data_IF_829960246918
#
_entry.id   IF_829960246918
#
_cell.length_a   1.000
_cell.length_b   1.000
_cell.length_c   1.000
_cell.angle_alpha   90.00
_cell.angle_beta   90.00
_cell.angle_gamma   90.00
#
_symmetry.space_group_name_H-M   'P 1'
#
loop_
_entity.id
_entity.type
_entity.pdbx_description
1 polymer ?
#
# COMPACT_ATOMS: atom_id res chain seq x y z
N UNK A 1 -15.71 13.05 -28.54
CA UNK A 1 -15.66 11.63 -27.51
C UNK A 1 -15.10 11.18 -28.50
N UNK A 2 -14.00 9.44 -28.15
CA UNK A 2 -13.37 8.95 -28.85
C UNK A 2 -14.73 7.59 -28.59
N UNK A 3 -15.40 7.16 -29.62
CA UNK A 3 -16.29 5.77 -29.31
C UNK A 3 -15.71 5.05 -29.65
N UNK A 4 -14.51 4.10 -29.07
CA UNK A 4 -13.60 2.84 -29.40
C UNK A 4 -14.66 2.15 -28.35
N UNK A 5 -14.01 0.71 -29.08
CA UNK A 5 -14.73 -0.61 -28.40
C UNK A 5 -13.81 -0.65 -27.68
N UNK A 6 -13.70 -0.83 -25.87
CA UNK A 6 -12.63 -1.05 -24.85
C UNK A 6 -13.11 -2.32 -24.37
N UNK A 7 -11.69 -3.32 -24.66
CA UNK A 7 -11.69 -4.38 -23.91
C UNK A 7 -12.01 -4.01 -22.04
N UNK A 8 -12.84 -4.25 -21.47
CA UNK A 8 -13.23 -3.75 -20.14
C UNK A 8 -13.17 -5.09 -19.25
N UNK A 9 -12.26 -5.05 -18.40
CA UNK A 9 -12.44 -6.40 -17.30
C UNK A 9 -12.57 -5.78 -16.09
N UNK A 10 -13.89 -6.40 -16.39
CA UNK A 10 -14.08 -6.08 -14.29
C UNK A 10 -13.47 -7.66 -13.54
N UNK A 11 -12.63 -7.00 -12.38
CA UNK A 11 -12.25 -8.39 -11.40
C UNK A 11 -12.86 -7.74 -10.06
N UNK A 12 -13.70 -9.18 -9.80
CA UNK A 12 -13.95 -8.53 -7.80
C UNK A 12 -12.86 -8.73 -7.39
N UNK A 13 -12.17 -7.87 -6.63
CA UNK A 13 -10.84 -8.10 -5.70
C UNK A 13 -11.19 -8.23 -4.19
N UNK A 14 -12.95 -7.95 -3.92
CA UNK A 14 -12.83 -8.08 -1.92
C UNK A 14 -14.58 -8.54 -2.39
N UNK A 15 -15.16 -8.36 -1.78
CA UNK A 15 -17.10 -8.82 -1.58
C UNK A 15 -17.41 -7.39 -2.40
N UNK A 16 -17.07 -6.45 -1.85
CA UNK A 16 -17.40 -4.95 -2.22
C UNK A 16 -16.81 -4.23 -3.18
N UNK A 17 -15.97 -4.39 -3.78
CA UNK A 17 -14.54 -3.95 -4.81
C UNK A 17 -14.42 -4.11 -5.95
N UNK A 18 -15.30 -3.81 -7.24
CA UNK A 18 -14.66 -4.16 -8.29
C UNK A 18 -13.59 -3.33 -9.33
N UNK A 19 -12.90 -3.70 -9.67
CA UNK A 19 -11.36 -3.36 -10.23
C UNK A 19 -11.91 -2.88 -11.20
N UNK A 20 -11.45 -2.13 -12.34
CA UNK A 20 -12.32 -2.08 -14.04
C UNK A 20 -10.43 -2.03 -14.56
N UNK A 21 -10.59 -2.51 -15.17
CA UNK A 21 -9.32 -2.78 -15.97
C UNK A 21 -9.54 -2.42 -17.72
N UNK A 22 -8.94 -1.30 -18.00
CA UNK A 22 -8.82 -1.14 -19.58
C UNK A 22 -7.36 -0.52 -20.11
N UNK A 23 -7.56 -0.33 -21.15
CA UNK A 23 -6.56 0.33 -21.63
C UNK A 23 -6.44 1.45 -21.82
N UNK A 24 -6.26 2.34 -20.60
CA UNK A 24 -6.42 3.86 -20.35
C UNK A 24 -5.42 4.71 -21.00
N UNK A 25 -5.72 5.16 -21.99
CA UNK A 25 -5.06 5.69 -22.84
C UNK A 25 -4.79 7.63 -21.91
N UNK A 26 -3.45 7.95 -22.38
CA UNK A 26 -3.65 9.36 -21.17
C UNK A 26 -4.23 10.40 -21.69
N UNK A 27 -4.29 11.30 -21.04
CA UNK A 27 -4.97 12.60 -21.68
C UNK A 27 -6.54 12.43 -22.15
N UNK A 28 -6.98 11.16 -22.34
CA UNK A 28 -7.87 11.01 -22.69
C UNK A 28 -9.17 10.45 -21.69
N UNK A 29 -10.46 11.39 -21.78
CA UNK A 29 -11.71 11.35 -21.00
C UNK A 29 -12.61 10.24 -21.43
N UNK A 30 -12.79 9.27 -20.06
CA UNK A 30 -13.78 8.00 -20.42
C UNK A 30 -15.04 8.63 -19.58
N UNK A 31 -15.93 7.94 -19.89
CA UNK A 31 -17.37 7.98 -19.09
C UNK A 31 -18.11 6.47 -19.31
N UNK A 32 -17.41 5.83 -17.54
CA UNK A 32 -18.06 5.12 -16.76
C UNK A 32 -19.45 4.78 -16.83
N UNK A 33 -20.61 4.12 -17.78
CA UNK A 33 -21.73 3.84 -17.24
C UNK A 33 -21.87 2.17 -16.69
N UNK A 34 -22.73 2.16 -15.37
CA UNK A 34 -23.50 0.92 -14.99
C UNK A 34 -24.69 1.20 -15.35
N UNK A 35 -25.26 0.37 -15.95
CA UNK A 35 -26.82 -0.05 -15.84
C UNK A 35 -27.49 -0.20 -15.01
N UNK A 36 -28.80 0.08 -14.48
CA UNK A 36 -29.83 -0.16 -12.97
C UNK A 36 -29.72 -1.77 -13.20
N UNK A 37 -29.80 -2.18 -12.35
CA UNK A 37 -30.05 -3.67 -12.19
C UNK A 37 -28.43 -4.34 -12.56
N UNK A 38 -27.91 -3.76 -12.52
CA UNK A 38 -26.38 -4.64 -12.94
C UNK A 38 -25.70 -5.23 -11.94
N UNK A 39 -26.02 -4.88 -10.65
CA UNK A 39 -25.79 -5.25 -9.47
C UNK A 39 -26.69 -5.67 -8.38
N UNK A 40 -27.20 -7.20 -7.76
CA UNK A 40 -27.76 -6.67 -6.69
C UNK A 40 -27.35 -7.30 -5.32
N UNK A 41 -27.66 -6.49 -4.27
CA UNK A 41 -27.29 -6.65 -2.79
C UNK A 41 -27.49 -7.71 -2.23
N UNK A 42 -27.47 -8.36 -1.21
CA UNK A 42 -27.78 -9.40 -0.23
C UNK A 42 -29.54 -9.13 0.29
N UNK A 43 -29.93 -8.13 0.27
CA UNK A 43 -31.55 -7.88 0.38
C UNK A 43 -32.08 -8.00 -0.68
N UNK A 44 -31.42 -8.23 -1.63
CA UNK A 44 -32.55 -7.92 -3.28
C UNK A 44 -32.87 -6.69 -3.60
N UNK A 45 -32.21 -5.76 -3.38
CA UNK A 45 -32.33 -4.11 -3.82
C UNK A 45 -30.85 -4.44 -4.91
N UNK A 46 -31.88 -3.81 -5.75
CA UNK A 46 -30.55 -3.61 -7.39
C UNK A 46 -30.07 -1.89 -7.29
N UNK A 47 -28.97 -1.95 -8.66
CA UNK A 47 -28.36 -0.36 -8.27
C UNK A 47 -29.53 0.35 -9.21
N UNK A 48 -29.41 1.62 -9.30
CA UNK A 48 -29.67 2.42 -9.67
C UNK A 48 -28.32 2.72 -11.32
N UNK A 49 -29.10 3.49 -12.25
CA UNK A 49 -28.18 3.33 -12.84
C UNK A 49 -27.10 4.70 -12.40
N UNK A 50 -25.76 4.73 -12.50
CA UNK A 50 -24.39 5.07 -12.04
C UNK A 50 -23.69 5.74 -13.17
N UNK A 51 -23.34 6.94 -13.70
CA UNK A 51 -22.50 7.47 -14.65
C UNK A 51 -21.87 8.05 -14.03
N UNK A 52 -20.27 7.92 -14.16
CA UNK A 52 -18.82 8.45 -13.72
C UNK A 52 -18.10 9.03 -14.88
N UNK A 53 -17.37 10.23 -14.68
CA UNK A 53 -16.53 10.91 -16.39
C UNK A 53 -15.11 10.11 -15.12
N UNK A 54 -14.25 9.73 -15.70
CA UNK A 54 -12.88 9.09 -15.48
C UNK A 54 -12.18 10.07 -16.50
N UNK A 55 -11.35 10.82 -15.78
CA UNK A 55 -10.01 11.59 -16.96
C UNK A 55 -8.66 11.29 -16.30
N UNK A 56 -8.24 10.59 -17.64
CA UNK A 56 -6.68 10.17 -17.16
C UNK A 56 -5.64 11.27 -17.65
N UNK A 57 -5.04 11.50 -16.55
CA UNK A 57 -4.17 12.67 -16.62
C UNK A 57 -2.58 12.13 -17.58
N UNK A 58 -2.53 13.06 -18.42
CA UNK A 58 -1.04 13.25 -18.83
C UNK A 58 0.04 12.05 -17.98
N UNK A 59 1.14 11.26 -18.53
CA UNK A 59 2.29 10.76 -18.14
C UNK A 59 3.03 11.68 -17.40
N UNK A 60 3.21 12.94 -17.87
CA UNK A 60 4.44 13.95 -17.13
C UNK A 60 3.41 14.62 -16.02
N UNK A 61 2.33 14.10 -15.84
CA UNK A 61 1.30 14.46 -14.32
C UNK A 61 1.88 13.68 -12.81
N UNK A 62 2.55 12.26 -13.75
CA UNK A 62 3.02 11.15 -12.72
C UNK A 62 4.55 11.10 -12.38
N UNK A 63 4.63 11.04 -11.17
CA UNK A 63 5.84 10.14 -10.66
C UNK A 63 6.04 8.44 -10.87
N UNK A 64 7.17 8.62 -10.49
CA UNK A 64 7.99 6.92 -11.12
C UNK A 64 8.90 6.85 -9.98
N UNK A 65 9.18 5.41 -8.95
CA UNK A 65 9.64 5.03 -8.29
C UNK A 65 10.85 3.79 -8.68
N UNK A 66 11.90 4.05 -9.23
CA UNK A 66 12.60 2.34 -9.85
C UNK A 66 13.14 2.12 -8.14
N UNK A 67 13.02 0.76 -7.84
CA UNK A 67 13.92 -0.06 -6.76
C UNK A 67 14.91 -0.76 -7.32
N UNK A 68 16.06 -0.93 -7.47
CA UNK A 68 16.71 -1.98 -7.37
C UNK A 68 17.17 -2.65 -5.86
N UNK A 69 16.21 -3.74 -5.57
CA UNK A 69 16.69 -4.40 -4.31
C UNK A 69 17.93 -5.37 -3.98
N UNK A 70 18.30 -5.49 -3.30
CA UNK A 70 19.67 -6.67 -2.89
C UNK A 70 19.36 -7.32 -1.55
N UNK A 71 19.83 -8.54 -1.66
CA UNK A 71 19.17 -9.46 -0.35
C UNK A 71 17.88 -9.46 -0.25
N UNK A 72 16.78 -9.10 -1.47
CA UNK A 72 15.45 -9.81 -1.09
C UNK A 72 15.65 -11.20 -1.00
N UNK A 73 14.54 -12.22 -1.01
CA UNK A 73 14.28 -13.37 -1.06
C UNK A 73 13.84 -13.52 -2.93
N UNK A 74 13.80 -14.56 -2.82
CA UNK A 74 13.43 -14.80 -4.82
C UNK A 74 12.00 -14.57 -5.03
N UNK A 75 11.13 -14.81 -3.52
CA UNK A 75 9.55 -14.53 -4.16
C UNK A 75 9.00 -13.38 -2.94
N UNK A 76 10.01 -12.49 -2.84
CA UNK A 76 9.80 -11.11 -2.16
C UNK A 76 9.00 -10.31 -3.08
N UNK A 77 7.67 -9.29 -2.10
CA UNK A 77 7.02 -8.54 -2.75
C UNK A 77 7.06 -7.24 -1.73
N UNK A 78 7.38 -6.07 -2.73
CA UNK A 78 7.32 -4.62 -2.81
C UNK A 78 5.61 -4.73 -2.21
N UNK A 79 6.02 -3.89 -1.47
CA UNK A 79 4.65 -2.83 -0.98
C UNK A 79 4.69 -1.10 -0.87
N UNK A 80 3.96 -0.57 -1.96
CA UNK A 80 4.20 0.97 -1.20
C UNK A 80 2.83 1.34 -0.55
N UNK A 81 3.41 1.89 0.56
CA UNK A 81 2.50 2.22 1.73
C UNK A 81 2.16 3.81 1.21
N UNK A 82 1.05 4.10 2.29
CA UNK A 82 0.47 5.52 2.63
C UNK A 82 1.02 5.94 3.63
N UNK A 83 0.93 7.57 4.27
CA UNK A 83 1.49 7.72 4.98
C UNK A 83 0.36 7.03 6.63
N UNK A 84 -0.63 6.07 6.47
CA UNK A 84 -1.11 5.71 7.23
C UNK A 84 -0.80 4.07 7.30
N UNK A 85 -0.20 3.68 6.42
CA UNK A 85 0.69 2.49 6.41
C UNK A 85 -0.36 1.61 5.70
N UNK A 86 -0.78 1.82 4.87
CA UNK A 86 -2.03 1.26 4.08
C UNK A 86 -1.58 0.64 2.59
N UNK A 87 -2.02 -0.23 2.56
CA UNK A 87 -1.13 -0.74 1.05
C UNK A 87 -1.70 -0.44 -0.09
N UNK A 88 -0.78 0.24 -0.91
CA UNK A 88 -1.34 1.11 -2.05
C UNK A 88 -1.24 0.55 -3.56
N UNK A 89 -0.20 -0.27 -3.18
CA UNK A 89 0.25 -1.30 -4.62
C UNK A 89 1.47 -2.16 -3.98
N UNK A 90 0.79 -3.23 -4.37
CA UNK A 90 1.69 -4.52 -4.56
C UNK A 90 2.86 -4.99 -5.80
N UNK A 91 4.12 -5.01 -5.66
CA UNK A 91 4.94 -5.64 -7.02
C UNK A 91 5.56 -6.62 -6.60
N UNK A 92 5.71 -7.94 -7.15
CA UNK A 92 6.50 -9.07 -6.76
C UNK A 92 7.86 -8.48 -7.24
N UNK A 93 9.02 -8.63 -6.31
CA UNK A 93 10.50 -8.41 -6.93
C UNK A 93 10.66 -9.36 -7.97
N UNK A 94 11.33 -8.93 -9.22
CA UNK A 94 12.18 -9.43 -9.86
C UNK A 94 13.16 -10.59 -9.62
N UNK A 95 13.40 -11.24 -11.14
CA UNK A 95 14.54 -11.87 -10.46
C UNK A 95 15.80 -11.17 -10.37
N UNK A 96 15.89 -10.20 -11.53
CA UNK A 96 16.72 -9.37 -11.22
C UNK A 96 16.83 -8.44 -9.97
N UNK A 97 16.22 -8.66 -9.48
CA UNK A 97 16.21 -7.79 -7.97
C UNK A 97 15.26 -6.43 -8.15
N UNK A 98 14.74 -5.94 -9.47
CA UNK A 98 13.66 -4.64 -9.36
C UNK A 98 12.37 -4.93 -8.75
N UNK A 99 12.04 -3.75 -8.63
CA UNK A 99 10.21 -3.55 -7.95
C UNK A 99 10.48 -1.98 -8.50
N UNK A 100 9.21 -1.77 -9.44
CA UNK A 100 8.87 -0.53 -10.63
C UNK A 100 7.60 -0.27 -9.73
N UNK A 101 7.37 1.17 -9.28
CA UNK A 101 5.68 1.75 -9.20
C UNK A 101 5.83 3.12 -10.13
N UNK A 102 5.21 2.87 -11.23
CA UNK A 102 4.53 3.91 -12.21
C UNK A 102 3.29 4.56 -11.55
N UNK A 103 3.38 5.78 -12.31
CA UNK A 103 2.10 6.32 -12.29
C UNK A 103 1.79 6.51 -10.89
N UNK A 104 2.55 7.51 -10.32
CA UNK A 104 2.49 8.06 -8.80
C UNK A 104 1.94 9.88 -8.62
N UNK A 105 0.74 9.46 -8.17
CA UNK A 105 0.18 10.55 -7.61
C UNK A 105 1.16 11.53 -7.03
N UNK A 106 1.11 12.64 -7.50
CA UNK A 106 2.66 13.89 -7.20
C UNK A 106 1.56 14.51 -6.03
N UNK A 107 2.65 15.45 -4.87
CA UNK A 107 1.96 15.96 -3.73
C UNK A 107 1.57 15.00 -2.28
N UNK A 108 2.06 13.68 -2.78
CA UNK A 108 1.85 12.45 -2.06
C UNK A 108 3.21 11.53 -1.06
N UNK A 109 3.14 11.45 -0.27
CA UNK A 109 3.67 10.68 0.53
C UNK A 109 4.02 9.27 0.04
N UNK A 110 4.71 8.58 -0.17
CA UNK A 110 5.00 7.56 -0.14
C UNK A 110 5.99 6.55 0.56
N UNK A 111 5.81 4.94 1.24
CA UNK A 111 6.44 4.60 1.75
C UNK A 111 6.37 3.53 1.24
N UNK A 112 7.49 2.59 1.39
CA UNK A 112 8.03 1.10 0.82
C UNK A 112 8.50 0.40 1.80
N UNK A 113 7.83 -0.68 2.21
CA UNK A 113 8.39 -2.01 2.58
C UNK A 113 8.19 -3.02 1.90
N UNK A 114 8.83 -4.20 2.36
CA UNK A 114 9.27 -5.26 1.50
C UNK A 114 8.90 -6.44 2.61
N UNK A 115 8.20 -7.75 2.00
CA UNK A 115 8.24 -9.13 2.62
C UNK A 115 8.64 -10.28 2.16
N UNK A 116 9.01 -11.32 2.43
CA UNK A 116 9.32 -12.39 2.21
C UNK A 116 8.71 -13.41 2.15
N UNK A 117 7.45 -13.16 1.29
CA UNK A 117 6.12 -14.25 1.33
C UNK A 117 6.81 -15.41 0.92
N UNK A 118 6.42 -16.59 2.18
CA UNK A 118 7.32 -17.69 2.55
C UNK A 118 6.09 -18.92 1.59
N UNK A 119 4.61 -18.60 1.42
CA UNK A 119 3.78 -19.68 0.85
C UNK A 119 3.21 -19.32 -0.59
N UNK A 120 3.94 -18.33 -1.04
CA UNK A 120 3.66 -17.50 -2.33
C UNK A 120 2.04 -17.33 -2.37
N UNK A 121 1.13 -16.40 -1.16
CA UNK A 121 -0.07 -16.15 -1.08
C UNK A 121 -0.35 -14.83 -1.24
N UNK A 122 1.23 -13.96 -1.80
CA UNK A 122 0.64 -12.58 -1.94
C UNK A 122 0.29 -11.30 -0.82
N UNK A 123 -0.13 -12.33 0.64
CA UNK A 123 -0.43 -11.75 1.53
C UNK A 123 0.35 -11.69 2.79
N UNK A 124 1.41 -10.56 3.44
CA UNK A 124 2.28 -10.99 4.64
C UNK A 124 1.41 -11.80 6.02
N UNK A 125 1.87 -12.73 6.09
CA UNK A 125 1.33 -13.82 7.50
C UNK A 125 2.10 -13.40 8.56
N UNK A 126 1.05 -13.52 9.86
CA UNK A 126 1.50 -13.18 11.03
C UNK A 126 2.18 -14.21 11.66
N UNK A 127 2.22 -15.52 10.87
CA UNK A 127 2.76 -16.85 11.43
C UNK A 127 1.49 -17.64 11.83
N UNK A 128 2.21 -18.63 13.06
CA UNK A 128 1.05 -19.22 13.94
C UNK A 128 1.87 -19.99 14.43
N UNK A 129 1.16 -19.70 16.15
CA UNK A 129 1.99 -19.66 17.22
C UNK A 129 1.92 -21.44 17.80
N UNK A 130 0.47 -21.95 17.41
CA UNK A 130 0.36 -23.15 17.43
C UNK A 130 1.33 -24.52 16.53
N UNK A 131 1.57 -23.85 15.49
CA UNK A 131 2.93 -24.91 14.73
C UNK A 131 4.09 -23.95 15.01
N UNK A 132 4.36 -23.33 15.82
CA UNK A 132 5.91 -22.24 15.99
C UNK A 132 5.78 -21.89 14.45
N UNK A 133 5.47 -21.58 13.62
CA UNK A 133 5.73 -20.75 12.36
C UNK A 133 5.65 -19.01 13.03
N UNK A 134 6.95 -18.54 12.68
CA UNK A 134 7.24 -17.33 12.59
C UNK A 134 6.90 -16.16 11.61
N UNK A 135 6.16 -14.84 11.73
CA UNK A 135 5.89 -14.09 11.13
C UNK A 135 6.72 -14.18 9.65
N UNK A 136 6.48 -13.96 8.38
CA UNK A 136 7.38 -13.63 7.78
C UNK A 136 7.71 -12.01 7.59
N UNK A 137 9.65 -11.59 7.42
CA UNK A 137 10.03 -10.95 7.15
C UNK A 137 10.07 -9.72 6.69
N UNK A 138 9.95 -8.61 7.61
CA UNK A 138 9.42 -7.21 6.71
C UNK A 138 10.77 -6.44 6.23
N UNK A 139 10.89 -5.61 5.91
CA UNK A 139 11.71 -4.77 5.74
C UNK A 139 11.34 -3.77 5.36
N UNK A 140 11.91 -2.24 5.78
CA UNK A 140 11.12 -0.81 5.19
C UNK A 140 12.10 0.01 5.29
N UNK A 141 12.29 0.23 3.83
CA UNK A 141 12.95 1.42 2.59
C UNK A 141 13.09 2.47 3.50
N UNK A 142 14.11 3.15 3.89
CA UNK A 142 14.67 3.69 5.15
C UNK A 142 14.36 5.36 5.25
N UNK A 143 13.59 5.88 3.81
CA UNK A 143 13.18 7.28 3.18
C UNK A 143 11.85 7.44 2.96
N UNK A 144 11.43 8.45 3.24
CA UNK A 144 10.30 8.74 2.48
C UNK A 144 10.14 9.30 1.11
N UNK A 145 9.49 9.44 0.09
CA UNK A 145 9.26 10.23 -0.85
C UNK A 145 7.71 10.95 -0.89
N UNK A 146 8.61 12.18 -1.28
CA UNK A 146 7.24 13.12 -1.50
C UNK A 146 7.38 13.20 -3.07
N UNK A 147 6.08 12.53 -3.81
CA UNK A 147 6.15 13.09 -4.78
C UNK A 147 6.14 13.80 -5.99
N UNK A 148 6.63 14.38 -6.96
CA UNK A 148 6.66 15.23 -7.94
C UNK A 148 6.12 14.69 -9.38
N UNK A 149 5.66 15.78 -9.81
CA UNK A 149 5.20 15.52 -10.89
C UNK A 149 6.56 15.25 -11.97
N UNK A 150 6.32 14.36 -13.25
CA UNK A 150 7.75 14.43 -13.88
C UNK A 150 8.61 14.02 -13.07
N UNK A 151 8.94 13.29 -12.37
CA UNK A 151 10.30 12.72 -11.62
C UNK A 151 10.06 11.66 -11.47
N UNK A 152 11.33 10.57 -12.09
CA UNK A 152 11.85 9.50 -11.71
C UNK A 152 12.64 9.42 -10.39
N UNK A 153 12.88 8.62 -9.48
CA UNK A 153 13.48 8.50 -8.20
C UNK A 153 14.32 7.07 -8.59
N UNK A 154 15.51 6.68 -8.69
CA UNK A 154 15.97 5.28 -9.01
C UNK A 154 16.28 5.20 -7.59
N UNK A 155 16.97 4.41 -6.86
CA UNK A 155 16.94 3.81 -5.64
C UNK A 155 17.84 2.63 -5.69
N UNK A 156 18.35 2.58 -4.55
CA UNK A 156 19.18 1.35 -4.25
C UNK A 156 18.90 0.53 -3.13
N UNK A 157 18.93 -0.07 -3.18
CA UNK A 157 18.12 -0.89 -1.84
C UNK A 157 18.44 -2.21 -1.27
N UNK A 158 19.73 -2.19 -0.02
CA UNK A 158 20.50 -3.22 0.43
C UNK A 158 19.29 -3.41 1.76
N UNK A 159 18.46 -4.43 1.65
CA UNK A 159 17.41 -4.68 2.66
C UNK A 159 18.50 -5.11 4.56
N UNK A 160 19.61 -5.39 4.15
CA UNK A 160 20.41 -6.00 4.84
C UNK A 160 21.35 -4.90 5.36
N UNK A 161 21.48 -4.02 5.15
CA UNK A 161 22.02 -2.28 5.54
C UNK A 161 21.89 -2.00 7.18
N UNK A 162 20.45 -1.94 6.96
CA UNK A 162 20.34 -1.50 8.67
C UNK A 162 19.22 -3.16 9.27
N UNK A 163 20.03 -2.81 10.42
CA UNK A 163 18.80 -3.68 11.18
C UNK A 163 17.55 -3.17 11.49
N UNK A 164 16.86 -4.67 11.26
CA UNK A 164 15.75 -4.72 10.81
C UNK A 164 14.77 -4.22 12.10
N UNK A 165 15.10 -4.04 13.21
CA UNK A 165 14.54 -2.71 14.08
C UNK A 165 14.74 -1.12 13.96
N UNK A 166 15.55 -0.82 13.40
CA UNK A 166 15.85 0.24 13.17
C UNK A 166 15.28 0.88 11.31
N UNK A 167 15.01 -0.07 10.43
CA UNK A 167 14.74 0.34 9.48
C UNK A 167 13.02 0.74 9.26
N UNK A 168 12.11 0.75 10.45
CA UNK A 168 10.98 1.16 9.83
C UNK A 168 10.73 2.87 10.11
N UNK A 169 10.19 3.72 9.47
CA UNK A 169 10.33 5.21 9.89
C UNK A 169 9.32 5.54 11.36
N UNK A 170 9.45 6.75 11.93
CA UNK A 170 8.23 7.14 12.95
C UNK A 170 7.32 7.60 12.58
N UNK A 171 7.15 8.18 11.28
CA UNK A 171 5.96 8.55 10.95
C UNK A 171 4.95 7.24 10.83
N UNK A 172 5.03 6.56 10.09
CA UNK A 172 4.58 4.76 9.84
C UNK A 172 4.06 4.27 11.06
N UNK A 173 5.16 4.27 12.11
CA UNK A 173 4.91 3.47 13.22
C UNK A 173 3.63 3.46 13.75
N UNK A 174 2.92 3.00 13.99
CA UNK A 174 1.54 3.00 14.64
C UNK A 174 1.68 3.09 16.06
N UNK A 175 2.84 1.93 16.99
CA UNK A 175 3.10 2.23 18.41
C UNK A 175 4.12 3.61 18.10
N UNK A 176 3.23 4.84 18.38
CA UNK A 176 4.50 5.85 19.08
C UNK A 176 5.61 5.08 20.09
N UNK A 177 6.75 5.51 20.45
CA UNK A 177 7.69 5.16 21.27
C UNK A 177 6.59 6.06 22.38
N UNK A 178 6.75 5.55 23.52
CA UNK A 178 6.26 5.60 24.59
C UNK A 178 6.52 7.23 25.15
N UNK A 179 5.82 8.41 24.31
CA UNK A 179 6.04 9.50 25.51
C UNK A 179 5.89 9.18 26.56
N UNK A 180 6.92 9.18 26.95
CA UNK A 180 7.14 8.22 28.64
C UNK A 180 5.81 8.73 29.40
N UNK A 181 5.13 7.59 29.02
CA UNK A 181 3.97 7.33 30.19
C UNK A 181 4.15 7.58 31.38
N UNK A 182 3.82 8.29 31.78
CA UNK A 182 3.84 8.80 33.50
C UNK A 182 3.51 8.25 33.81
N UNK A 183 4.12 6.95 34.61
CA UNK A 183 3.27 5.70 35.60
C UNK A 183 2.74 6.78 35.70
N UNK A 184 1.53 7.11 36.05
CA UNK A 184 1.05 7.76 37.51
C UNK A 184 1.34 6.74 38.57
N UNK A 185 2.53 7.23 39.35
CA UNK A 185 2.67 6.17 40.45
C UNK A 185 1.45 6.49 41.58
N UNK A 186 0.50 5.28 41.35
CA UNK A 186 -0.89 4.94 42.29
C UNK A 186 -0.26 4.79 43.22
N UNK A 187 1.07 4.72 43.53
CA UNK A 187 1.26 4.49 45.05
C UNK A 187 1.68 5.90 45.96
N UNK A 188 2.14 6.93 44.93
CA UNK A 188 1.88 8.20 45.27
C UNK A 188 0.75 8.77 45.48
N UNK A 189 -0.01 8.81 44.57
CA UNK A 189 -1.19 8.98 44.85
C UNK A 189 -2.49 8.63 45.92
N UNK A 190 -2.36 7.28 45.99
CA UNK A 190 -2.69 6.56 47.54
C UNK A 190 -2.09 7.28 48.24
N UNK A 191 -0.63 7.61 48.79
CA UNK A 191 -0.39 7.96 49.92
C UNK A 191 -0.37 9.29 49.70
N UNK A 192 -0.33 10.19 48.95
CA UNK A 192 -1.56 11.64 49.08
C UNK A 192 -2.46 11.56 49.18
N UNK A 193 -3.38 10.58 49.13
CA UNK A 193 -5.07 10.51 49.50
C UNK A 193 -5.00 9.60 50.84
N UNK A 194 -4.40 9.18 51.47
CA UNK A 194 -3.90 8.76 52.73
C UNK A 194 -3.61 9.71 53.71
N UNK A 195 -2.95 10.90 53.23
CA UNK A 195 -2.33 11.69 54.77
C UNK A 195 -1.41 11.53 54.98
N UNK A 196 -0.38 10.53 54.35
CA UNK A 196 1.17 10.09 54.46
C UNK A 196 1.90 10.29 53.91
#
# INVERSE_FOLDING_TARGET
>A
MATGSFLLYGRLVDARQYQILADWQPEQEYQLTIDSLAFTGIYGLHTDKVQQTVKVKKMEEYGTILLNIKGAAPNAIAELLDASGNVLRQQPVTVEGTADFYFLNPSTKYYIRLFNDRNDNGVWDTGDYDKKIQPEEVFYFPKVWEMKANFEFEENWDVNAIPVDKQKLDEIKKQKPEETKKVQDRNKERARKLGR
#
